data_IF_710781372802
#
_entry.id   IF_710781372802
#
_cell.length_a   1.000
_cell.length_b   1.000
_cell.length_c   1.000
_cell.angle_alpha   90.00
_cell.angle_beta   90.00
_cell.angle_gamma   90.00
#
_symmetry.space_group_name_H-M   'P 1'
#
loop_
_entity.id
_entity.type
_entity.pdbx_description
1 polymer ?
#
# COMPACT_ATOMS: atom_id res chain seq x y z
N UNK A 1 -13.79 -16.36 7.87
CA UNK A 1 -12.97 -16.27 7.15
C UNK A 1 -11.40 -17.10 7.67
N UNK A 2 -11.28 -17.69 7.05
CA UNK A 2 -10.01 -18.55 7.69
C UNK A 2 -8.70 -18.41 7.84
N UNK A 3 -7.71 -18.62 8.96
CA UNK A 3 -6.35 -17.74 8.97
C UNK A 3 -5.56 -18.31 7.64
N UNK A 4 -5.62 -19.33 6.74
CA UNK A 4 -4.96 -19.31 5.95
C UNK A 4 -5.64 -18.34 4.41
N UNK A 5 -7.08 -18.18 4.32
CA UNK A 5 -7.71 -17.26 3.41
C UNK A 5 -7.06 -16.18 3.48
N UNK A 6 -7.61 -15.41 5.04
CA UNK A 6 -6.73 -14.14 5.34
C UNK A 6 -5.14 -14.07 5.40
N UNK A 7 -4.32 -15.20 5.52
CA UNK A 7 -3.01 -14.84 4.51
C UNK A 7 -3.02 -14.73 3.32
N UNK A 8 -3.21 -15.95 2.87
CA UNK A 8 -3.26 -16.04 0.87
C UNK A 8 -3.44 -14.32 0.78
N UNK A 9 -5.26 -14.17 1.00
CA UNK A 9 -5.38 -12.57 0.41
C UNK A 9 -4.19 -11.29 0.72
N UNK A 10 -3.82 -11.36 2.14
CA UNK A 10 -2.68 -10.42 2.46
C UNK A 10 -1.11 -10.48 1.67
N UNK A 11 -0.76 -11.71 1.01
CA UNK A 11 0.08 -11.95 0.35
C UNK A 11 0.29 -11.86 -1.65
N UNK A 12 -1.58 -12.16 -1.91
CA UNK A 12 -2.02 -12.18 -3.06
C UNK A 12 -1.35 -11.06 -4.31
N UNK A 13 -1.07 -9.78 -3.63
CA UNK A 13 -0.67 -8.52 -3.77
C UNK A 13 0.80 -8.00 -4.67
N UNK A 14 1.49 -9.53 -4.03
CA UNK A 14 2.41 -9.37 -4.66
C UNK A 14 2.86 -10.19 -5.86
N UNK A 15 1.73 -11.18 -6.11
CA UNK A 15 1.65 -11.68 -7.39
C UNK A 15 1.71 -10.44 -8.89
N UNK A 16 1.54 -9.45 -8.50
CA UNK A 16 1.88 -8.52 -9.34
C UNK A 16 3.44 -7.82 -9.56
N UNK A 17 3.92 -8.05 -8.60
CA UNK A 17 5.58 -7.13 -8.75
C UNK A 17 6.49 -8.47 -8.53
N UNK A 18 6.42 -8.92 -7.33
CA UNK A 18 7.58 -10.17 -6.27
C UNK A 18 7.82 -11.02 -7.37
N UNK A 19 9.24 -11.28 -8.07
CA UNK A 19 10.07 -12.63 -8.52
C UNK A 19 10.24 -13.29 -7.75
N UNK A 20 9.74 -13.55 -6.22
CA UNK A 20 9.99 -14.70 -5.63
C UNK A 20 8.91 -15.11 -4.79
N UNK A 21 7.73 -14.69 -5.13
CA UNK A 21 6.37 -15.29 -4.81
C UNK A 21 5.80 -16.19 -5.83
N UNK A 22 5.20 -16.89 -5.54
CA UNK A 22 4.94 -17.93 -6.53
C UNK A 22 3.35 -17.92 -5.72
N UNK A 23 2.19 -17.34 -6.09
CA UNK A 23 0.41 -17.85 -5.87
C UNK A 23 -0.13 -19.16 -6.29
N UNK A 24 -0.97 -19.69 -5.66
CA UNK A 24 -1.48 -20.82 -5.70
C UNK A 24 -2.67 -20.41 -6.82
N UNK A 25 -2.66 -20.08 -7.71
CA UNK A 25 -3.34 -20.61 -9.13
C UNK A 25 -2.78 -21.26 -9.98
N UNK A 26 -3.97 -21.69 -10.52
CA UNK A 26 -3.45 -22.72 -12.02
C UNK A 26 -2.99 -21.98 -12.99
N UNK A 27 -2.77 -20.65 -13.00
CA UNK A 27 -2.11 -19.73 -14.05
C UNK A 27 -0.52 -19.69 -13.70
N UNK A 28 -0.91 -19.38 -12.48
CA UNK A 28 1.06 -19.69 -11.80
C UNK A 28 1.40 -20.71 -11.63
N UNK A 29 1.04 -22.06 -11.67
CA UNK A 29 1.06 -23.14 -11.83
C UNK A 29 1.80 -23.95 -13.30
N UNK A 30 0.06 -23.71 -14.16
CA UNK A 30 0.11 -24.85 -14.96
C UNK A 30 0.68 -24.05 -16.56
N UNK A 31 0.03 -22.11 -16.11
CA UNK A 31 0.86 -21.86 -17.48
C UNK A 31 2.25 -20.68 -17.12
N UNK A 32 2.70 -19.93 -16.51
CA UNK A 32 3.54 -19.27 -16.26
C UNK A 32 4.57 -20.42 -15.15
N UNK A 33 4.29 -21.28 -14.72
CA UNK A 33 5.72 -22.11 -13.81
C UNK A 33 6.05 -21.60 -13.02
N UNK A 34 5.71 -20.67 -12.36
CA UNK A 34 6.83 -19.79 -11.52
C UNK A 34 6.25 -18.19 -11.29
N UNK A 35 6.59 -17.07 -10.56
CA UNK A 35 6.07 -15.93 -9.92
C UNK A 35 5.38 -15.07 -11.47
N UNK A 36 4.19 -14.68 -11.39
CA UNK A 36 4.00 -14.43 -12.52
C UNK A 36 4.32 -12.66 -12.75
N UNK A 37 4.35 -11.83 -11.51
CA UNK A 37 5.18 -10.56 -12.32
C UNK A 37 4.38 -9.88 -13.16
N UNK A 38 2.85 -9.67 -12.81
CA UNK A 38 2.33 -9.04 -13.92
C UNK A 38 2.54 -7.61 -14.26
N UNK A 39 2.37 -6.68 -13.27
CA UNK A 39 3.16 -5.19 -14.13
C UNK A 39 4.50 -5.12 -14.66
N UNK A 40 5.46 -5.54 -14.00
CA UNK A 40 6.69 -5.83 -14.78
C UNK A 40 6.85 -6.48 -16.49
N UNK A 41 5.50 -7.80 -15.81
CA UNK A 41 5.85 -8.12 -17.24
C UNK A 41 4.96 -7.57 -18.63
N UNK A 42 3.39 -6.96 -18.16
CA UNK A 42 2.64 -5.81 -18.54
C UNK A 42 3.95 -4.83 -19.43
N UNK A 43 4.68 -3.81 -18.23
CA UNK A 43 5.49 -3.16 -18.69
C UNK A 43 6.67 -3.21 -19.74
N UNK A 44 7.59 -4.40 -19.87
CA UNK A 44 7.78 -4.91 -20.99
C UNK A 44 7.43 -5.11 -22.12
N UNK A 45 6.06 -5.60 -22.27
CA UNK A 45 5.34 -5.75 -23.68
C UNK A 45 5.34 -4.66 -24.13
N UNK A 46 4.74 -3.08 -23.27
CA UNK A 46 4.48 -1.75 -23.58
C UNK A 46 6.02 -1.18 -23.97
N UNK A 47 6.77 -1.33 -23.47
CA UNK A 47 8.01 -0.72 -23.99
C UNK A 47 8.73 -1.29 -25.37
N UNK A 48 8.42 -2.51 -25.49
CA UNK A 48 8.98 -3.51 -26.47
C UNK A 48 7.93 -3.14 -27.88
N UNK A 49 6.31 -2.86 -27.59
CA UNK A 49 5.51 -2.77 -28.85
C UNK A 49 5.25 -1.35 -28.82
N UNK A 50 4.74 -0.62 -27.91
CA UNK A 50 3.56 0.40 -27.37
C UNK A 50 4.48 1.43 -26.42
N UNK A 51 5.69 1.89 -27.28
CA UNK A 51 6.18 3.09 -25.84
C UNK A 51 5.28 3.56 -25.74
N UNK A 52 5.23 3.94 -24.53
CA UNK A 52 4.78 5.73 -23.93
C UNK A 52 3.42 5.43 -23.71
N UNK A 53 2.81 4.53 -24.20
CA UNK A 53 1.24 3.98 -23.66
C UNK A 53 1.03 3.15 -21.84
N UNK A 54 0.04 4.07 -21.34
CA UNK A 54 -0.41 4.10 -20.10
C UNK A 54 -0.74 2.54 -19.94
N UNK A 55 -0.19 1.85 -18.65
CA UNK A 55 -1.29 0.75 -18.47
C UNK A 55 -2.52 1.08 -17.57
N UNK A 56 -3.56 0.42 -17.67
CA UNK A 56 -5.00 1.07 -17.23
C UNK A 56 -5.08 -1.03 -16.53
N UNK A 57 -5.85 -0.65 -15.57
CA UNK A 57 -6.23 -2.35 -15.09
C UNK A 57 -8.08 -1.73 -14.81
N UNK A 58 -8.87 -2.14 -16.12
CA UNK A 58 -9.88 -1.59 -15.57
C UNK A 58 -11.30 -3.04 -14.82
N UNK A 59 -10.39 -3.90 -13.99
CA UNK A 59 -10.86 -4.48 -13.01
C UNK A 59 -10.04 -4.71 -12.36
N UNK A 60 -10.16 -4.87 -10.96
CA UNK A 60 -9.83 -5.82 -9.83
C UNK A 60 -10.55 -5.70 -8.72
N UNK A 61 -10.36 -7.26 -7.45
CA UNK A 61 -10.67 -6.89 -6.47
C UNK A 61 -9.97 -8.54 -5.63
N UNK A 62 -9.53 -8.52 -4.56
CA UNK A 62 -8.98 -9.09 -3.74
C UNK A 62 -10.03 -9.93 -2.76
N UNK A 63 -11.24 -9.65 -2.71
CA UNK A 63 -12.38 -10.16 -1.87
C UNK A 63 -12.18 -9.84 -0.26
N UNK A 64 -12.65 -9.97 0.54
CA UNK A 64 -12.93 -9.89 1.98
C UNK A 64 -12.82 -8.40 2.00
N UNK A 65 -13.78 -7.53 1.65
CA UNK A 65 -13.86 -5.94 1.51
C UNK A 65 -14.92 -5.75 2.99
N UNK A 66 -15.05 -6.64 3.43
CA UNK A 66 -16.04 -6.40 5.23
C UNK A 66 -14.55 -6.96 6.20
N UNK A 67 -13.92 -6.93 5.42
CA UNK A 67 -12.55 -7.72 6.73
C UNK A 67 -11.65 -6.94 6.48
N UNK A 68 -10.51 -6.99 7.70
CA UNK A 68 -9.65 -5.60 7.44
C UNK A 68 -8.65 -6.34 6.54
N UNK A 69 -8.12 -7.89 6.42
CA UNK A 69 -7.15 -8.53 5.44
C UNK A 69 -7.87 -7.82 3.63
N UNK A 70 -8.84 -7.84 3.75
CA UNK A 70 -9.51 -6.96 2.54
C UNK A 70 -8.97 -5.75 2.06
N UNK A 71 -8.65 -4.61 3.36
CA UNK A 71 -8.41 -3.00 3.51
C UNK A 71 -6.88 -3.55 3.03
N UNK A 72 -6.72 -4.32 3.56
CA UNK A 72 -5.00 -4.67 3.42
C UNK A 72 -4.23 -4.96 2.83
N UNK A 73 -5.11 -5.81 1.59
CA UNK A 73 -4.91 -6.39 -0.15
C UNK A 73 -5.29 -5.05 -0.84
N UNK A 74 -5.88 -4.41 -0.14
CA UNK A 74 -6.65 -3.39 -1.15
C UNK A 74 -5.45 -2.02 -0.88
N UNK A 75 -5.02 -2.33 0.35
CA UNK A 75 -4.32 -0.91 0.31
C UNK A 75 -2.97 -0.78 -0.16
N UNK A 76 -2.74 -2.19 -0.47
CA UNK A 76 -1.21 -2.87 -0.89
C UNK A 76 -1.07 -2.91 -2.56
N UNK A 77 -2.01 -3.18 -2.85
CA UNK A 77 -2.96 -3.07 -4.29
C UNK A 77 -2.70 -1.33 -4.50
N UNK A 78 -3.07 -0.19 -4.14
CA UNK A 78 -3.15 0.92 -4.52
C UNK A 78 -1.63 1.50 -4.56
N UNK A 79 -1.01 1.23 -3.17
CA UNK A 79 0.71 1.32 -3.15
C UNK A 79 1.10 0.46 -4.17
N UNK A 80 1.26 -0.48 -4.98
CA UNK A 80 2.03 -1.35 -6.28
C UNK A 80 1.47 -0.53 -7.00
N UNK A 81 0.21 0.07 -7.42
CA UNK A 81 -0.61 0.20 -8.83
C UNK A 81 0.69 1.59 -8.66
N UNK A 82 0.48 2.72 -7.76
CA UNK A 82 1.50 3.54 -7.43
C UNK A 82 2.51 3.22 -7.55
N UNK A 83 3.67 3.01 -7.21
CA UNK A 83 5.00 2.37 -7.95
C UNK A 83 5.24 2.27 -9.55
N UNK A 84 4.21 1.13 -9.95
CA UNK A 84 4.32 0.95 -11.19
C UNK A 84 3.89 1.94 -11.97
N UNK A 85 3.15 2.92 -11.91
CA UNK A 85 2.85 4.13 -12.84
C UNK A 85 1.07 3.58 -13.38
N UNK A 86 0.55 2.36 -13.03
CA UNK A 86 -0.56 2.71 -13.28
C UNK A 86 -1.54 3.73 -13.48
N UNK A 87 -1.81 4.32 -14.88
CA UNK A 87 -2.59 5.60 -15.09
C UNK A 87 -3.95 5.70 -14.64
N UNK A 88 -4.71 4.43 -14.63
CA UNK A 88 -5.66 4.24 -14.84
C UNK A 88 -6.60 2.51 -13.46
N UNK A 89 -7.16 2.43 -12.83
CA UNK A 89 -7.50 1.74 -11.69
C UNK A 89 -8.88 1.58 -11.39
N UNK A 90 -9.57 0.74 -11.68
CA UNK A 90 -11.21 0.73 -11.41
C UNK A 90 -11.43 -0.69 -10.54
N UNK A 91 -12.04 -0.83 -9.14
CA UNK A 91 -12.15 -1.80 -8.65
C UNK A 91 -13.92 -2.07 -8.84
N UNK A 92 -13.37 -3.36 -8.76
CA UNK A 92 -14.75 -4.10 -9.26
C UNK A 92 -15.48 -5.05 -7.91
N UNK A 93 -16.90 -5.29 -7.59
CA UNK A 93 -17.56 -3.80 -7.47
C UNK A 93 -17.23 -3.35 -6.00
N UNK A 94 -17.04 -2.37 -5.86
CA UNK A 94 -17.11 -1.70 -4.45
C UNK A 94 -19.07 -1.90 -3.94
N UNK A 95 -19.27 -2.33 -3.18
CA UNK A 95 -20.03 -2.92 -2.59
C UNK A 95 -20.29 -2.29 -1.08
N UNK A 96 -22.31 -1.82 -0.46
CA UNK A 96 -21.89 -1.09 0.64
C UNK A 96 -21.82 -1.93 1.72
N UNK A 97 -21.52 -3.25 1.96
CA UNK A 97 -20.72 -4.09 3.06
C UNK A 97 -19.43 -4.06 2.78
N UNK A 98 -18.51 -3.46 1.91
CA UNK A 98 -17.23 -3.35 1.86
C UNK A 98 -16.58 -2.33 2.48
N UNK A 99 -16.91 -2.12 3.86
CA UNK A 99 -16.40 -1.14 4.45
C UNK A 99 -15.08 -1.15 4.60
N UNK A 100 -14.17 -2.17 4.98
CA UNK A 100 -13.02 -2.05 5.13
C UNK A 100 -12.23 -1.49 3.59
N UNK A 101 -12.82 -2.43 2.61
CA UNK A 101 -12.19 -1.70 1.26
C UNK A 101 -12.36 -0.29 0.85
N UNK A 102 -13.70 0.13 1.20
CA UNK A 102 -13.73 1.65 1.40
C UNK A 102 -12.37 2.27 1.78
N UNK A 103 -12.70 1.84 3.45
CA UNK A 103 -11.13 2.55 4.10
C UNK A 103 -10.00 2.44 3.60
N UNK A 104 -9.63 1.51 2.82
CA UNK A 104 -8.40 1.25 2.35
C UNK A 104 -8.21 2.46 1.10
N UNK A 105 -9.36 2.92 0.66
CA UNK A 105 -9.22 3.74 -0.62
C UNK A 105 -9.22 5.06 -0.22
N UNK A 106 -9.69 5.20 1.75
CA UNK A 106 -9.18 6.47 2.16
C UNK A 106 -8.53 6.88 2.57
N UNK A 107 -7.63 5.61 2.94
CA UNK A 107 -6.05 5.92 3.02
C UNK A 107 -5.18 6.58 2.04
N UNK A 108 -5.82 6.55 1.10
CA UNK A 108 -5.10 7.18 0.16
C UNK A 108 -6.11 8.62 -0.81
N UNK A 109 -7.16 8.93 -0.31
CA UNK A 109 -7.80 9.66 -1.47
C UNK A 109 -8.58 10.40 0.16
N UNK A 110 -8.22 10.21 1.70
CA UNK A 110 -9.51 11.07 2.66
C UNK A 110 -8.82 10.46 3.76
N UNK A 111 -7.52 10.44 3.85
CA UNK A 111 -6.84 9.31 5.33
C UNK A 111 -7.12 10.62 6.43
N UNK A 112 -7.61 11.81 6.56
CA UNK A 112 -7.53 12.72 7.44
C UNK A 112 -9.07 13.41 7.82
N UNK A 113 -9.94 12.58 6.28
CA UNK A 113 -11.47 13.07 6.52
C UNK A 113 -11.71 14.04 6.35
N UNK A 114 -10.71 15.46 5.48
CA UNK A 114 -10.71 16.92 5.31
C UNK A 114 -10.00 16.64 4.06
N UNK A 115 -10.00 15.36 3.16
CA UNK A 115 -9.34 15.77 1.85
C UNK A 115 -7.93 15.28 1.95
N UNK A 116 -7.41 15.11 2.92
CA UNK A 116 -5.79 14.72 3.17
C UNK A 116 -5.84 12.89 1.83
N UNK A 117 -4.59 13.55 1.02
CA UNK A 117 -4.29 12.67 0.00
C UNK A 117 -3.06 12.21 -0.64
N UNK A 118 -2.83 10.89 -0.68
CA UNK A 118 -1.63 10.27 -1.36
C UNK A 118 -1.16 11.53 -2.14
N UNK A 119 0.01 11.60 -2.49
CA UNK A 119 0.56 12.53 -3.60
C UNK A 119 0.69 12.41 -4.77
N UNK A 120 0.83 12.71 -5.98
CA UNK A 120 1.25 12.33 -7.51
C UNK A 120 2.00 11.84 -7.83
N UNK A 121 3.08 12.03 -7.38
CA UNK A 121 4.44 11.61 -7.48
C UNK A 121 4.60 10.48 -6.37
N UNK A 122 5.29 9.63 -7.10
CA UNK A 122 5.64 7.83 -6.15
C UNK A 122 7.13 7.91 -5.97
N UNK A 123 7.20 7.78 -4.42
CA UNK A 123 8.75 7.57 -4.35
C UNK A 123 9.43 6.42 -4.00
N UNK A 124 10.66 6.28 -3.93
CA UNK A 124 10.96 4.74 -3.88
C UNK A 124 10.99 4.52 -2.55
N UNK A 125 10.62 3.13 -2.32
CA UNK A 125 10.52 3.05 -1.27
C UNK A 125 10.63 1.11 -0.89
N UNK A 126 11.43 0.71 0.32
CA UNK A 126 11.50 -0.62 0.34
C UNK A 126 11.31 -0.79 2.03
N UNK A 127 11.54 -2.24 2.18
CA UNK A 127 11.39 -2.79 3.64
C UNK A 127 12.31 -4.06 3.56
N UNK A 128 13.00 -4.05 4.67
CA UNK A 128 13.87 -5.49 5.07
C UNK A 128 12.74 -6.68 4.79
N UNK A 129 11.39 -6.42 5.25
CA UNK A 129 10.75 -7.76 5.64
C UNK A 129 8.99 -7.45 4.24
N UNK A 130 9.61 -7.41 3.56
CA UNK A 130 8.57 -7.62 2.11
C UNK A 130 7.44 -8.64 2.45
N UNK A 131 7.47 -9.45 3.20
CA UNK A 131 6.52 -10.26 3.27
C UNK A 131 5.39 -10.19 4.55
N UNK A 132 5.96 -9.25 5.51
CA UNK A 132 4.77 -9.05 6.37
C UNK A 132 4.58 -7.51 6.93
N UNK A 133 5.49 -6.32 5.97
CA UNK A 133 5.31 -5.23 6.02
C UNK A 133 5.45 -4.71 4.26
N UNK A 134 4.56 -3.93 3.94
CA UNK A 134 4.77 -2.55 2.69
C UNK A 134 4.64 -1.40 3.35
N UNK A 135 5.62 -0.87 2.08
CA UNK A 135 5.81 1.28 2.23
C UNK A 135 5.69 1.68 1.03
N UNK A 136 4.60 2.62 0.99
CA UNK A 136 5.11 3.05 -0.45
C UNK A 136 4.75 4.73 0.55
N UNK A 137 5.44 5.90 -0.54
CA UNK A 137 5.63 6.92 -0.25
C UNK A 137 4.75 8.04 -1.34
N UNK A 138 5.24 9.13 -1.41
CA UNK A 138 4.58 9.80 -2.61
C UNK A 138 4.75 11.37 -2.21
N UNK A 139 5.31 12.12 -3.06
CA UNK A 139 4.51 13.42 -2.98
C UNK A 139 3.98 14.44 -3.51
N UNK A 140 3.39 16.02 -3.45
CA UNK A 140 3.16 16.17 -4.37
C UNK A 140 4.18 16.60 -5.47
N UNK A 141 4.12 17.02 -6.69
CA UNK A 141 4.34 17.78 -7.77
C UNK A 141 4.65 19.27 -7.62
N UNK A 142 3.62 19.90 -7.05
CA UNK A 142 3.55 20.87 -6.54
C UNK A 142 4.25 21.65 -5.13
N UNK A 143 4.59 20.83 -4.74
CA UNK A 143 4.89 20.91 -3.20
C UNK A 143 6.21 19.70 -2.70
N UNK A 144 6.85 19.87 -3.02
CA UNK A 144 7.80 18.44 -2.98
C UNK A 144 8.54 18.77 -1.24
N UNK A 145 7.62 19.54 -0.56
CA UNK A 145 8.09 18.96 1.25
C UNK A 145 6.80 18.69 1.47
N UNK A 146 5.63 18.33 0.83
CA UNK A 146 4.64 17.16 1.23
C UNK A 146 4.46 16.00 1.16
N UNK A 147 4.82 15.23 2.06
CA UNK A 147 5.09 13.92 1.79
C UNK A 147 3.86 12.83 2.84
N UNK A 148 3.48 11.93 2.35
CA UNK A 148 2.80 10.61 2.50
C UNK A 148 3.31 9.53 2.69
N UNK A 149 3.63 8.77 3.56
CA UNK A 149 3.49 7.24 3.53
C UNK A 149 2.46 7.19 3.98
N UNK A 150 2.18 4.76 3.40
CA UNK A 150 1.25 4.67 3.70
C UNK A 150 2.41 2.64 4.09
N UNK A 151 2.24 2.74 5.54
CA UNK A 151 2.96 1.07 5.95
C UNK A 151 2.10 0.65 6.49
N UNK A 152 2.05 -0.44 5.69
CA UNK A 152 1.38 -2.16 6.14
C UNK A 152 1.37 -3.20 6.80
N UNK A 153 1.29 -3.47 7.90
CA UNK A 153 1.20 -4.68 8.65
C UNK A 153 0.83 -5.60 8.31
N UNK A 154 1.00 -6.57 7.68
CA UNK A 154 0.20 -7.66 7.06
C UNK A 154 0.59 -9.08 8.27
N UNK A 155 1.20 -9.27 9.39
CA UNK A 155 1.22 -9.70 10.05
C UNK A 155 0.58 -9.77 11.55
N UNK A 156 0.28 -11.04 11.83
CA UNK A 156 -0.95 -11.13 13.00
C UNK A 156 -0.11 -10.85 13.74
N UNK A 157 0.86 -10.52 14.36
CA UNK A 157 1.56 -10.20 15.37
C UNK A 157 1.75 -8.34 15.45
N UNK A 158 1.81 -7.09 16.19
CA UNK A 158 2.59 -5.95 16.08
C UNK A 158 4.05 -5.97 15.84
N UNK A 159 3.97 -5.09 14.84
CA UNK A 159 5.86 -4.74 14.51
C UNK A 159 6.60 -3.45 14.93
N UNK A 160 7.50 -3.61 15.52
CA UNK A 160 8.13 -2.46 16.14
C UNK A 160 9.14 -2.10 14.38
N UNK A 161 8.89 -1.29 14.26
CA UNK A 161 9.72 -0.78 12.67
C UNK A 161 10.72 0.85 13.03
N UNK A 162 11.61 0.67 12.17
CA UNK A 162 12.35 1.91 12.26
C UNK A 162 11.80 2.64 10.45
N UNK A 163 11.70 3.99 10.33
CA UNK A 163 11.61 4.50 9.38
C UNK A 163 12.66 5.19 9.51
N UNK A 164 12.72 5.48 7.85
CA UNK A 164 13.83 6.69 7.29
C UNK A 164 13.33 7.11 6.16
N UNK A 165 13.35 8.59 5.82
CA UNK A 165 12.76 9.28 4.62
C UNK A 165 14.32 10.29 4.28
N UNK A 166 14.66 9.63 2.75
CA UNK A 166 15.67 10.38 2.11
C UNK A 166 15.37 11.73 1.80
N UNK A 167 15.58 12.76 2.42
CA UNK A 167 15.19 14.17 1.57
C UNK A 167 15.27 15.39 2.33
N UNK A 168 16.24 16.38 1.00
CA UNK A 168 16.75 17.34 1.08
C UNK A 168 16.14 18.31 2.54
N UNK A 169 14.90 18.23 2.75
CA UNK A 169 14.30 19.15 3.85
C UNK A 169 14.17 18.49 4.95
N UNK A 170 14.00 18.83 6.27
CA UNK A 170 14.02 18.30 7.29
C UNK A 170 12.45 17.87 8.04
N UNK A 171 11.95 17.36 8.21
CA UNK A 171 10.71 16.56 8.96
C UNK A 171 10.96 16.59 10.36
N UNK A 172 9.75 17.16 11.34
CA UNK A 172 9.30 16.54 12.71
C UNK A 172 8.85 15.43 13.19
N UNK A 173 7.97 15.92 13.66
CA UNK A 173 6.96 14.61 13.89
C UNK A 173 6.24 14.28 12.66
N UNK A 174 6.06 12.61 12.86
CA UNK A 174 4.62 11.97 11.88
C UNK A 174 3.17 11.85 12.31
N UNK A 175 2.54 12.83 12.08
CA UNK A 175 0.95 12.97 12.10
C UNK A 175 0.59 11.50 11.42
N UNK A 176 -0.26 10.90 12.15
CA UNK A 176 -0.58 9.60 12.27
C UNK A 176 -1.99 8.65 12.51
N UNK A 177 -2.43 8.10 10.88
CA UNK A 177 -3.86 7.77 11.19
C UNK A 177 -3.88 6.12 10.82
N UNK A 178 -4.59 5.60 11.34
CA UNK A 178 -4.55 4.43 11.30
C UNK A 178 -6.09 3.30 11.66
N UNK A 179 -5.98 2.53 10.42
CA UNK A 179 -7.00 1.68 10.08
C UNK A 179 -6.14 -0.03 10.82
N UNK A 180 -7.16 -0.85 11.76
CA UNK A 180 -6.98 -1.62 12.52
C UNK A 180 -7.54 -2.26 13.47
N UNK A 181 -7.83 -3.71 13.72
CA UNK A 181 -9.04 -4.68 14.09
C UNK A 181 -10.02 -4.42 13.75
N UNK A 182 -11.40 -3.93 14.14
CA UNK A 182 -12.55 -4.25 13.74
C UNK A 182 -13.20 -3.05 13.32
N UNK A 183 -12.53 -2.01 13.31
CA UNK A 183 -13.71 -1.13 12.54
C UNK A 183 -13.02 -0.30 11.33
N UNK A 184 -13.72 -0.03 10.66
CA UNK A 184 -13.20 0.07 9.07
C UNK A 184 -13.16 1.83 9.19
N UNK A 185 -12.94 2.45 10.13
CA UNK A 185 -12.51 3.91 10.04
C UNK A 185 -10.65 4.19 10.38
N UNK A 186 -10.32 5.09 9.52
CA UNK A 186 -9.01 5.35 9.79
C UNK A 186 -9.26 6.58 11.26
N UNK A 187 -8.42 6.07 12.16
CA UNK A 187 -8.42 6.88 13.37
C UNK A 187 -7.27 7.63 13.68
N UNK A 188 -7.16 8.84 13.64
CA UNK A 188 -5.90 9.88 14.30
C UNK A 188 -5.39 8.98 15.57
N UNK A 189 -4.46 9.06 15.41
CA UNK A 189 -3.49 8.84 16.84
C UNK A 189 -2.44 9.69 17.28
N UNK A 190 -1.76 9.38 18.25
CA UNK A 190 -0.43 10.41 18.80
C UNK A 190 0.51 10.66 17.78
N UNK A 191 0.99 11.63 17.49
CA UNK A 191 1.92 11.88 16.71
C UNK A 191 3.16 11.39 17.21
N UNK A 192 3.71 10.82 16.20
CA UNK A 192 5.18 9.96 16.32
C UNK A 192 6.32 10.73 16.37
N UNK A 193 7.26 11.15 17.71
CA UNK A 193 8.49 12.18 17.37
C UNK A 193 9.70 11.50 16.67
N UNK A 194 9.98 12.50 16.39
CA UNK A 194 11.18 11.86 15.51
C UNK A 194 12.19 11.67 16.60
N UNK A 195 13.86 10.82 15.87
CA UNK A 195 14.51 10.00 16.93
C UNK A 195 15.69 10.94 16.51
N UNK A 196 15.93 10.85 15.20
CA UNK A 196 16.70 11.51 14.55
C UNK A 196 16.38 12.38 12.85
N UNK A 197 17.10 12.59 12.47
CA UNK A 197 16.76 13.52 11.22
C UNK A 197 15.93 12.75 10.39
N UNK A 198 14.99 13.36 9.86
CA UNK A 198 13.99 12.18 9.11
C UNK A 198 13.92 11.14 9.34
N UNK A 199 13.99 10.12 10.61
CA UNK A 199 14.11 9.00 10.86
C UNK A 199 12.98 8.78 12.34
N UNK A 200 12.26 7.81 12.32
CA UNK A 200 10.97 7.52 13.47
C UNK A 200 11.27 6.17 13.44
N UNK A 201 11.01 5.58 14.89
CA UNK A 201 10.34 4.66 15.02
C UNK A 201 9.21 4.54 15.93
N UNK A 202 8.16 3.34 15.48
CA UNK A 202 6.95 3.33 15.56
C UNK A 202 6.68 1.62 15.84
N UNK A 203 5.78 1.48 16.24
CA UNK A 203 4.51 0.29 16.59
C UNK A 203 3.81 0.31 15.60
N UNK A 204 4.00 -0.16 14.52
CA UNK A 204 2.32 -1.06 13.58
C UNK A 204 1.62 -2.22 14.82
N UNK A 205 0.53 -1.84 14.87
CA UNK A 205 -0.69 -2.60 15.35
C UNK A 205 -0.52 -4.04 14.59
N UNK A 206 -1.03 -5.14 15.11
CA UNK A 206 -1.63 -6.79 14.14
C UNK A 206 -2.21 -5.73 12.67
N UNK A 207 -1.91 -6.49 11.39
CA UNK A 207 -3.21 -6.36 10.65
C UNK A 207 -3.59 -5.08 10.16
N UNK A 208 -2.67 -4.08 9.72
CA UNK A 208 -2.98 -2.86 10.10
C UNK A 208 -2.33 -1.89 8.48
N UNK A 209 -3.45 -0.81 8.21
CA UNK A 209 -2.74 0.26 6.68
C UNK A 209 -2.35 1.39 8.29
N UNK A 210 -1.60 1.93 7.97
CA UNK A 210 -1.20 3.16 8.71
C UNK A 210 -0.47 4.33 7.84
N UNK A 211 -1.23 5.41 7.88
CA UNK A 211 -0.82 6.60 7.04
C UNK A 211 0.07 7.45 8.06
N UNK A 212 1.32 7.97 7.39
CA UNK A 212 1.96 8.73 8.07
C UNK A 212 2.68 9.97 7.06
N UNK A 213 2.27 11.12 7.73
CA UNK A 213 2.37 12.48 7.32
C UNK A 213 3.47 13.37 8.41
N UNK A 214 4.46 13.45 7.68
CA UNK A 214 5.97 14.32 8.21
C UNK A 214 5.27 15.92 8.24
N UNK A 215 5.51 16.38 9.26
CA UNK A 215 5.23 17.90 10.19
C UNK A 215 6.83 18.19 8.97
N UNK A 216 6.84 19.15 8.05
CA UNK A 216 8.03 20.23 7.04
C UNK A 216 8.31 20.97 8.68
N UNK A 217 9.98 21.07 8.98
CA UNK A 217 10.57 21.74 9.93
C UNK A 217 10.71 23.20 9.50
#
# INVERSE_FOLDING_TARGET
TSPAVVRAREQAPRSLWDDTYKEQSWIANDVVQGPIKLLPWLQQKIDAHYPETQLAITEWNYGGGDHISGAIACADVLGIFGRYGVGLATYWALQENESFASAAIRAYRNYDGKGGTFGDVALGASTSDKQNVSVYGSLDSGKTDRVVLVVINKATAAKNVGLKLAHPAAFGALARYELSGTSAQLASKPDVAAKADNAWALMLPAQSVTVLVPAPQ
#
